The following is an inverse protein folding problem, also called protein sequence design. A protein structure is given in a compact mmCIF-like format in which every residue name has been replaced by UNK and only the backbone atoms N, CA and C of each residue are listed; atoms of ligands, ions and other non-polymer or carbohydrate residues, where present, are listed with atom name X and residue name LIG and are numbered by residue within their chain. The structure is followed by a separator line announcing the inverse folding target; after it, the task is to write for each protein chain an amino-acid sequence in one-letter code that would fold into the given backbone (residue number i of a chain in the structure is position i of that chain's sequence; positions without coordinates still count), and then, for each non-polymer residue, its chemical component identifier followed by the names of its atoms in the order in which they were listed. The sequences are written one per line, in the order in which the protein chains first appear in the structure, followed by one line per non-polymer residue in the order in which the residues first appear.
data_IF_730398669771
#
_entry.id   IF_730398669771
#
_cell.length_a   1.000
_cell.length_b   1.000
_cell.length_c   1.000
_cell.angle_alpha   90.00
_cell.angle_beta   90.00
_cell.angle_gamma   90.00
#
_symmetry.space_group_name_H-M   'P 1'
#
loop_
_entity.id
_entity.type
_entity.pdbx_description
1 polymer ?
#
# COMPACT_ATOMS: atom_id res chain seq x y z
N UNK A 1 -0.06 -17.33 -0.28
CA UNK A 1 0.05 -17.01 -2.10
C UNK A 1 0.30 -15.70 -2.01
N UNK A 2 1.42 -15.33 -2.44
CA UNK A 2 1.61 -13.94 -2.72
C UNK A 2 1.14 -13.74 -4.22
N UNK A 3 -0.08 -12.87 -4.07
CA UNK A 3 -0.93 -12.60 -5.10
C UNK A 3 -0.14 -11.52 -6.14
N UNK A 4 1.08 -11.88 -7.18
CA UNK A 4 1.76 -11.46 -7.99
C UNK A 4 0.92 -9.87 -8.99
N UNK A 5 -0.72 -10.12 -9.14
CA UNK A 5 -1.07 -9.12 -9.53
C UNK A 5 -1.31 -7.85 -9.01
N UNK A 6 -1.36 -8.01 -7.25
CA UNK A 6 -1.52 -6.92 -6.53
C UNK A 6 -0.28 -6.26 -5.89
N UNK A 7 0.84 -5.90 -7.11
CA UNK A 7 2.31 -6.19 -6.40
C UNK A 7 2.88 -6.71 -5.08
N UNK A 8 3.48 -7.55 -5.64
CA UNK A 8 4.32 -9.15 -5.47
C UNK A 8 4.80 -8.75 -4.34
N UNK A 9 5.83 -7.54 -3.98
CA UNK A 9 6.73 -6.72 -2.86
C UNK A 9 6.47 -5.98 -2.00
N UNK A 10 5.25 -6.38 -1.57
CA UNK A 10 4.49 -5.54 -0.44
C UNK A 10 4.79 -6.08 0.70
N UNK A 11 5.67 -4.76 1.95
CA UNK A 11 5.76 -5.39 3.38
C UNK A 11 4.27 -5.35 4.25
N UNK A 12 4.45 -6.83 4.88
CA UNK A 12 2.59 -6.86 5.06
C UNK A 12 2.50 -6.04 6.17
N UNK A 13 1.74 -4.60 6.07
CA UNK A 13 1.87 -3.54 7.38
C UNK A 13 0.14 -3.16 7.53
N UNK A 14 -0.21 -3.60 9.00
CA UNK A 14 -1.24 -3.28 9.56
C UNK A 14 -2.62 -1.97 8.60
N UNK A 15 -1.73 -0.79 8.45
CA UNK A 15 -2.01 0.12 7.61
C UNK A 15 -3.06 -0.44 6.58
N UNK A 16 -2.29 -1.56 6.03
CA UNK A 16 -2.92 -2.28 4.28
C UNK A 16 -3.95 -3.57 4.57
N UNK A 17 -4.50 -3.61 6.52
CA UNK A 17 -5.18 -5.04 6.26
C UNK A 17 -6.68 -4.06 6.33
N UNK A 18 -7.31 -5.35 6.12
CA UNK A 18 -9.23 -5.57 6.29
C UNK A 18 -9.69 -4.82 7.11
N UNK A 19 -9.19 -5.39 8.41
CA UNK A 19 -9.65 -5.09 9.83
C UNK A 19 -9.58 -4.19 10.16
N UNK A 20 -8.57 -3.11 9.76
CA UNK A 20 -7.52 -2.12 10.72
C UNK A 20 -8.42 -0.55 10.56
N UNK A 21 -8.32 0.50 11.02
CA UNK A 21 -9.06 1.32 11.05
C UNK A 21 -8.26 2.58 11.49
N UNK A 22 -7.89 3.63 10.49
CA UNK A 22 -6.49 4.49 11.11
C UNK A 22 -7.10 5.39 11.75
N UNK A 23 -6.68 6.02 12.60
CA UNK A 23 -6.44 6.98 14.10
C UNK A 23 -6.77 8.13 13.47
N UNK A 24 -6.91 9.01 13.78
CA UNK A 24 -6.26 10.43 13.71
C UNK A 24 -5.34 10.85 13.75
N UNK A 25 -4.09 10.34 14.68
CA UNK A 25 -2.43 11.01 14.72
C UNK A 25 -2.20 10.64 13.60
N UNK A 26 -2.42 9.39 12.51
CA UNK A 26 -1.97 8.89 11.15
C UNK A 26 -0.95 7.93 11.57
N UNK A 27 0.14 7.87 13.16
CA UNK A 27 0.87 6.42 13.27
C UNK A 27 0.05 5.31 13.63
N UNK A 28 -1.09 5.45 14.30
CA UNK A 28 -1.62 3.89 14.83
C UNK A 28 -2.61 3.57 13.62
N UNK A 29 -3.03 2.59 14.35
CA UNK A 29 -4.30 1.87 13.68
C UNK A 29 -4.88 0.84 14.81
N UNK A 30 -6.24 1.28 14.77
CA UNK A 30 -7.45 0.34 15.25
C UNK A 30 -7.65 -1.09 15.17
N UNK A 31 -7.15 -2.09 15.72
CA UNK A 31 -7.17 -2.96 15.29
C UNK A 31 -8.23 -3.98 15.78
N UNK A 32 -9.34 -4.43 15.80
CA UNK A 32 -10.79 -5.17 16.77
C UNK A 32 -9.79 -6.64 17.43
N UNK A 33 -9.02 -7.07 16.88
CA UNK A 33 -8.21 -8.10 17.27
C UNK A 33 -7.04 -7.87 18.49
N UNK A 34 -6.41 -6.93 18.43
CA UNK A 34 -5.07 -6.15 19.30
C UNK A 34 -5.15 -4.92 19.71
N UNK A 35 -6.13 -3.85 19.38
CA UNK A 35 -6.28 -2.65 20.30
C UNK A 35 -5.58 -2.02 19.35
N UNK A 36 -5.24 -0.78 19.95
CA UNK A 36 -4.50 0.15 19.12
C UNK A 36 -3.10 -0.09 18.90
N UNK A 37 -2.52 -0.35 17.68
CA UNK A 37 -1.02 -0.93 17.23
C UNK A 37 -0.31 0.06 16.23
N UNK A 38 0.78 0.17 15.86
CA UNK A 38 1.54 1.24 15.06
C UNK A 38 1.22 0.46 13.59
N UNK A 39 1.06 1.35 12.26
CA UNK A 39 0.48 1.30 11.09
C UNK A 39 1.54 0.07 10.05
N UNK A 40 3.23 0.18 10.88
CA UNK A 40 3.93 -0.58 10.08
C UNK A 40 3.86 -1.86 10.71
N UNK A 41 3.14 -2.21 11.59
CA UNK A 41 2.98 -3.51 12.58
C UNK A 41 2.50 -4.14 11.99
N UNK A 42 2.59 -6.00 11.80
CA UNK A 42 1.85 -7.08 11.00
C UNK A 42 1.48 -8.09 12.36
N UNK A 43 0.01 -8.43 12.40
CA UNK A 43 -0.28 -9.12 13.05
C UNK A 43 -0.48 -10.95 12.17
N UNK A 44 -0.74 -12.20 13.32
CA UNK A 44 -0.62 -13.20 12.84
C UNK A 44 -2.23 -13.89 11.59
N UNK A 45 -2.78 -12.67 12.03
CA UNK A 45 -4.46 -12.58 11.28
C UNK A 45 -4.49 -11.10 10.14
N UNK A 46 -3.11 -11.07 9.56
CA UNK A 46 -3.30 -9.66 8.45
C UNK A 46 -3.83 -10.33 7.13
N UNK A 47 -4.71 -9.56 6.67
CA UNK A 47 -5.66 -9.75 5.57
C UNK A 47 -5.09 -8.50 4.77
N UNK A 48 -4.52 -8.65 3.89
CA UNK A 48 -4.35 -7.60 3.05
C UNK A 48 -5.28 -6.88 2.07
N UNK A 49 -6.03 -5.68 1.79
CA UNK A 49 -6.58 -4.72 1.14
C UNK A 49 -6.45 -4.17 0.44
N UNK A 50 -6.29 -3.97 -0.94
CA UNK A 50 -6.17 -3.37 -2.22
C UNK A 50 -6.60 -2.38 -2.30
N UNK A 51 -8.04 -1.41 -1.05
CA UNK A 51 -8.72 -0.03 -1.49
C UNK A 51 -7.57 0.85 -0.10
N UNK A 52 -6.86 0.61 0.84
CA UNK A 52 -6.62 0.78 1.28
C UNK A 52 -5.28 1.40 1.09
N UNK A 53 -4.84 0.91 0.33
CA UNK A 53 -3.13 1.32 -0.37
C UNK A 53 -3.48 2.52 -1.65
N UNK A 54 -2.86 3.38 -1.45
CA UNK A 54 -2.40 4.10 -2.81
C UNK A 54 -1.79 4.26 -3.25
N UNK A 55 -1.59 3.94 -4.70
CA UNK A 55 -1.02 3.72 -5.97
C UNK A 55 -0.28 4.49 -5.83
N UNK A 56 1.39 4.18 -5.65
CA UNK A 56 2.66 5.22 -6.05
C UNK A 56 2.57 5.79 -7.43
N UNK A 57 1.93 6.91 -7.56
CA UNK A 57 1.84 7.79 -8.83
C UNK A 57 3.13 6.55 -9.70
N UNK A 58 2.66 7.14 -11.19
CA UNK A 58 3.98 6.83 -11.95
C UNK A 58 4.50 8.25 -11.92
N UNK A 59 5.88 7.51 -12.52
CA UNK A 59 7.13 8.61 -12.44
C UNK A 59 6.59 9.41 -13.97
N UNK A 60 7.43 10.97 -13.80
CA UNK A 60 6.28 11.52 -15.00
C UNK A 60 7.40 11.31 -16.09
N UNK A 61 6.31 11.06 -17.24
CA UNK A 61 6.99 10.89 -18.65
C UNK A 61 7.72 11.55 -18.80
N UNK A 62 9.32 10.92 -19.96
CA UNK A 62 9.93 11.97 -20.31
C UNK A 62 9.22 12.60 -21.68
N UNK A 63 10.16 13.96 -21.78
CA UNK A 63 10.15 15.02 -22.89
C UNK A 63 10.64 14.26 -23.77
N UNK A 64 9.65 14.38 -25.33
CA UNK A 64 10.16 13.58 -26.29
C UNK A 64 9.82 14.96 -27.46
N UNK A 65 10.50 15.20 -28.26
CA UNK A 65 11.22 16.06 -29.22
C UNK A 65 10.91 15.14 -30.87
N UNK A 66 10.00 15.92 -31.26
CA UNK A 66 9.31 15.11 -33.57
C UNK A 66 10.26 14.66 -33.66
N UNK A 67 12.07 15.01 -33.20
CA UNK A 67 13.53 14.71 -33.95
C UNK A 67 13.60 13.31 -33.22
N UNK A 68 12.69 12.93 -32.17
CA UNK A 68 12.81 11.52 -31.88
C UNK A 68 12.16 9.59 -32.23
N UNK A 69 11.49 10.70 -32.98
CA UNK A 69 10.78 9.67 -33.93
C UNK A 69 10.35 9.73 -35.48
N UNK A 70 11.60 10.44 -35.81
CA UNK A 70 12.17 10.27 -37.19
C UNK A 70 13.09 9.21 -37.27
N UNK A 71 13.00 8.41 -38.33
CA UNK A 71 13.64 6.72 -38.91
C UNK A 71 14.40 7.10 -40.30
#
# INVERSE_FOLDING_TARGET
MKDKMLGGNISPKCEYCEFSTPTNDGDTVLCPKKGVVSKDWCCKKYKYDIFKREPKLHPTAPEFSKSDFEI
#
